data_IF_319211226471
#
_entry.id   IF_319211226471
#
_cell.length_a   1.000
_cell.length_b   1.000
_cell.length_c   1.000
_cell.angle_alpha   90.00
_cell.angle_beta   90.00
_cell.angle_gamma   90.00
#
_symmetry.space_group_name_H-M   'P 1'
#
loop_
_entity.id
_entity.type
_entity.pdbx_description
1 polymer ?
#
# COMPACT_ATOMS: atom_id res chain seq x y z
N UNK A 1 21.22 32.27 18.50
CA UNK A 1 21.42 32.83 17.62
C UNK A 1 19.66 32.19 16.63
N UNK A 2 18.78 32.69 16.62
CA UNK A 2 17.78 32.18 16.35
C UNK A 2 17.54 31.52 14.78
N UNK A 3 16.93 30.26 15.00
CA UNK A 3 16.63 29.62 13.34
C UNK A 3 15.11 30.17 13.05
N UNK A 4 15.31 31.45 12.04
CA UNK A 4 14.41 31.43 10.97
C UNK A 4 13.45 30.16 10.75
N UNK A 5 12.30 30.06 11.27
CA UNK A 5 11.71 29.32 10.71
C UNK A 5 11.19 30.10 8.66
N UNK A 6 11.35 29.24 8.03
CA UNK A 6 10.78 29.75 6.61
C UNK A 6 9.56 28.79 6.59
N UNK A 7 8.11 29.26 6.83
CA UNK A 7 7.54 28.87 6.48
C UNK A 7 6.72 29.52 4.76
N UNK A 8 7.61 28.60 4.06
CA UNK A 8 6.90 28.80 2.40
C UNK A 8 5.45 28.18 2.57
N UNK A 9 4.33 29.69 2.30
CA UNK A 9 3.24 29.79 1.69
C UNK A 9 3.32 29.83 0.47
N UNK A 10 2.42 28.89 -0.04
CA UNK A 10 1.78 29.05 -1.44
C UNK A 10 0.80 28.14 -1.88
N UNK A 11 -0.06 29.08 -2.70
CA UNK A 11 -1.77 29.19 -3.06
C UNK A 11 -2.83 28.29 -2.14
N UNK A 12 -3.68 29.08 -2.17
CA UNK A 12 -4.83 29.01 -1.54
C UNK A 12 -5.77 28.36 -2.42
N UNK A 13 -5.96 26.98 -1.92
CA UNK A 13 -7.00 26.16 -2.21
C UNK A 13 -7.79 26.55 -0.94
N UNK A 14 -9.68 26.82 -0.81
CA UNK A 14 -10.23 26.82 -0.25
C UNK A 14 -10.24 25.81 1.14
N UNK A 15 -10.32 26.04 2.22
CA UNK A 15 -9.88 24.42 3.54
C UNK A 15 -11.59 23.53 3.22
N UNK A 16 -10.72 22.42 2.25
CA UNK A 16 -11.87 21.37 2.91
C UNK A 16 -12.23 21.44 4.38
N UNK A 17 -13.28 22.08 4.98
CA UNK A 17 -13.69 21.70 6.06
C UNK A 17 -14.44 20.34 5.94
N UNK A 18 -14.17 19.76 6.37
CA UNK A 18 -15.53 18.39 6.86
C UNK A 18 -16.68 19.04 7.56
N UNK A 19 -17.70 18.76 6.98
CA UNK A 19 -18.64 19.85 7.91
C UNK A 19 -19.58 18.73 8.29
N UNK A 20 -19.35 17.94 9.89
CA UNK A 20 -20.09 17.22 10.26
C UNK A 20 -21.53 17.68 10.55
N UNK A 21 -22.79 17.23 9.59
CA UNK A 21 -24.16 17.87 9.62
C UNK A 21 -24.35 17.48 10.99
N UNK A 22 -25.24 18.29 11.63
CA UNK A 22 -25.85 18.29 12.98
C UNK A 22 -26.95 17.48 12.54
N UNK A 23 -27.31 17.02 13.66
CA UNK A 23 -27.97 15.64 13.41
C UNK A 23 -29.71 16.02 13.52
N UNK A 24 -30.26 16.93 13.32
CA UNK A 24 -32.06 17.33 13.09
C UNK A 24 -32.25 17.92 11.50
N UNK A 25 -32.57 17.00 11.24
CA UNK A 25 -33.23 16.83 9.68
C UNK A 25 -34.43 17.82 9.56
N UNK A 26 -33.88 19.04 9.65
CA UNK A 26 -34.90 20.09 8.90
C UNK A 26 -35.32 19.90 7.53
N UNK A 27 -36.51 19.09 7.29
CA UNK A 27 -37.77 18.80 6.05
C UNK A 27 -38.19 19.97 5.75
N UNK A 28 -37.06 20.58 4.65
CA UNK A 28 -37.99 21.65 4.10
C UNK A 28 -39.37 21.74 3.26
N UNK A 29 -40.12 22.73 3.17
CA UNK A 29 -41.74 23.09 2.86
C UNK A 29 -41.23 22.48 1.28
N UNK A 30 -40.29 22.57 0.48
CA UNK A 30 -39.79 22.25 -0.55
C UNK A 30 -39.82 20.50 -1.06
N UNK A 31 -39.37 20.08 0.18
CA UNK A 31 -39.01 18.61 0.03
C UNK A 31 -40.85 17.98 0.46
N UNK A 32 -41.25 18.20 1.47
CA UNK A 32 -42.85 18.11 1.93
C UNK A 32 -43.56 18.24 0.10
N UNK A 33 -43.63 19.43 -0.37
CA UNK A 33 -44.16 19.59 -1.22
C UNK A 33 -44.00 18.79 -3.01
N UNK A 34 -42.66 17.95 -2.51
CA UNK A 34 -42.56 17.06 -3.56
C UNK A 34 -42.88 15.76 -3.28
N UNK A 35 -42.96 15.68 -1.96
CA UNK A 35 -43.68 13.68 -1.35
C UNK A 35 -44.86 14.13 -1.32
N UNK A 36 -45.58 14.99 -1.83
CA UNK A 36 -46.96 15.17 -2.23
C UNK A 36 -47.91 15.60 -0.73
N UNK A 37 -47.04 16.10 0.36
CA UNK A 37 -47.60 16.01 1.85
C UNK A 37 -47.45 14.74 2.69
N UNK A 38 -46.77 14.14 1.71
CA UNK A 38 -45.75 12.88 3.05
C UNK A 38 -44.69 13.28 3.39
N UNK A 39 -44.85 13.53 4.93
CA UNK A 39 -43.64 13.31 6.09
C UNK A 39 -42.90 12.27 5.53
N UNK A 40 -42.80 11.63 5.75
CA UNK A 40 -42.59 10.18 5.52
C UNK A 40 -41.84 9.95 4.42
N UNK A 41 -42.49 10.12 3.63
CA UNK A 41 -41.79 10.22 1.90
C UNK A 41 -40.94 11.20 1.51
N UNK A 42 -40.70 12.39 2.18
CA UNK A 42 -40.10 13.57 2.48
C UNK A 42 -38.50 13.34 3.10
N UNK A 43 -39.34 12.48 4.29
CA UNK A 43 -37.81 11.56 5.10
C UNK A 43 -36.89 11.08 4.27
N UNK A 44 -37.74 9.84 3.54
CA UNK A 44 -36.83 8.82 2.17
C UNK A 44 -36.46 9.50 1.75
N UNK A 45 -36.70 10.72 0.77
CA UNK A 45 -36.03 11.44 -0.45
C UNK A 45 -35.09 12.01 0.27
N UNK A 46 -34.88 12.69 1.52
CA UNK A 46 -33.59 13.50 1.89
C UNK A 46 -33.06 12.49 2.32
N UNK A 47 -33.22 10.81 3.15
CA UNK A 47 -31.96 10.45 3.49
C UNK A 47 -31.34 9.35 2.50
N UNK A 48 -32.32 9.41 1.29
CA UNK A 48 -31.44 9.00 0.01
C UNK A 48 -30.64 9.89 -0.79
N UNK A 49 -30.90 11.30 -0.46
CA UNK A 49 -30.15 12.01 -0.88
C UNK A 49 -28.17 12.48 -0.53
N UNK A 50 -28.40 11.92 0.76
CA UNK A 50 -27.17 11.78 1.53
C UNK A 50 -26.01 10.59 0.84
N UNK A 51 -26.42 9.64 0.10
CA UNK A 51 -25.68 8.41 -1.05
C UNK A 51 -25.30 8.70 -2.36
N UNK A 52 -26.44 10.12 -2.99
CA UNK A 52 -26.20 10.22 -3.80
C UNK A 52 -25.09 11.18 -4.31
N UNK A 53 -23.90 11.04 -5.28
CA UNK A 53 -23.25 11.61 -6.07
C UNK A 53 -23.48 13.06 -6.48
N UNK A 54 -23.43 13.99 -6.13
CA UNK A 54 -23.34 15.27 -6.29
C UNK A 54 -22.38 15.20 -7.40
N UNK A 55 -20.81 16.05 -6.76
CA UNK A 55 -20.16 16.03 -7.94
C UNK A 55 -18.49 15.30 -7.30
N UNK A 56 -18.12 15.18 -8.31
CA UNK A 56 -16.75 14.44 -8.67
C UNK A 56 -15.44 15.67 -8.65
N UNK A 57 -14.27 15.71 -8.23
CA UNK A 57 -13.36 16.71 -8.68
C UNK A 57 -11.86 15.91 -8.40
N UNK A 58 -11.13 15.92 -9.40
CA UNK A 58 -9.88 15.22 -8.81
C UNK A 58 -9.00 16.23 -8.98
N UNK A 59 -7.55 16.41 -8.47
CA UNK A 59 -6.56 17.19 -8.80
C UNK A 59 -5.25 16.35 -8.71
N UNK A 60 -3.92 16.62 -9.08
CA UNK A 60 -2.72 16.83 -8.66
C UNK A 60 -1.77 16.95 -7.81
N UNK A 61 -1.55 16.11 -6.63
CA UNK A 61 -1.08 16.44 -5.81
C UNK A 61 0.60 15.41 -4.86
N UNK A 62 1.17 15.44 -4.44
CA UNK A 62 2.85 14.67 -4.33
C UNK A 62 2.48 13.87 -3.12
N UNK A 63 3.16 12.59 -3.65
CA UNK A 63 3.49 11.31 -2.65
C UNK A 63 4.26 11.48 -2.34
N UNK A 64 5.19 10.55 -0.89
CA UNK A 64 5.79 10.61 -0.04
C UNK A 64 7.67 10.91 -0.77
N UNK A 65 7.48 10.30 -2.01
CA UNK A 65 8.65 11.09 -2.67
C UNK A 65 8.51 11.93 -3.53
N UNK A 66 7.71 12.98 -3.34
CA UNK A 66 7.40 13.77 -4.28
C UNK A 66 7.21 14.15 -5.60
N UNK A 67 6.81 12.40 -6.31
CA UNK A 67 5.79 12.12 -7.30
C UNK A 67 4.56 12.82 -7.81
N UNK A 68 4.13 13.25 -8.26
CA UNK A 68 2.30 13.72 -8.76
C UNK A 68 1.66 12.06 -8.53
N UNK A 69 0.73 12.57 -7.73
CA UNK A 69 -0.49 11.29 -7.60
C UNK A 69 -1.85 12.39 -7.56
N UNK A 70 -2.90 11.15 -7.70
CA UNK A 70 -4.03 11.57 -7.60
C UNK A 70 -4.89 11.90 -6.30
N UNK A 71 -5.72 12.68 -5.95
CA UNK A 71 -6.38 13.25 -4.89
C UNK A 71 -8.19 13.33 -5.33
N UNK A 72 -9.04 12.51 -5.28
CA UNK A 72 -10.27 12.75 -5.10
C UNK A 72 -11.53 13.71 -4.19
N UNK A 73 -11.86 14.17 -4.35
CA UNK A 73 -13.46 14.61 -3.74
C UNK A 73 -14.28 14.75 -3.98
N UNK A 74 -15.23 13.55 -3.07
CA UNK A 74 -16.69 13.55 -3.57
C UNK A 74 -17.37 14.06 -2.51
N UNK A 75 -18.58 14.65 -3.66
CA UNK A 75 -19.58 15.57 -2.53
C UNK A 75 -20.71 14.80 -2.89
N UNK A 76 -21.72 14.43 -2.01
CA UNK A 76 -22.97 13.64 -2.44
C UNK A 76 -24.28 15.26 -1.96
N UNK A 77 -25.13 14.89 -2.60
CA UNK A 77 -26.24 15.93 -2.66
C UNK A 77 -26.81 16.20 -1.40
N UNK A 78 -26.86 15.85 0.07
CA UNK A 78 -26.91 16.19 1.21
C UNK A 78 -25.79 17.32 1.44
N UNK A 79 -24.76 16.90 1.14
CA UNK A 79 -23.28 17.63 1.65
C UNK A 79 -22.13 17.15 1.47
N UNK A 80 -22.45 16.04 2.15
CA UNK A 80 -21.15 15.04 2.56
C UNK A 80 -20.24 15.40 2.07
N UNK A 81 -19.14 15.70 1.88
CA UNK A 81 -17.77 15.97 1.59
C UNK A 81 -16.53 15.39 2.34
N UNK A 82 -16.08 14.53 1.26
CA UNK A 82 -14.99 13.39 1.76
C UNK A 82 -13.70 12.96 0.81
N UNK A 83 -12.93 12.52 1.04
CA UNK A 83 -11.83 12.88 0.37
C UNK A 83 -10.45 11.91 -0.05
N UNK A 84 -10.09 11.80 -0.80
CA UNK A 84 -9.35 9.74 -0.76
C UNK A 84 -8.07 10.38 -2.04
N UNK A 85 -7.17 10.13 -1.95
CA UNK A 85 -5.13 10.17 -1.80
C UNK A 85 -5.37 8.82 -2.79
N UNK A 86 -4.61 8.29 -4.03
CA UNK A 86 -4.38 6.97 -4.41
C UNK A 86 -2.72 7.16 -3.95
N UNK A 87 -2.03 6.39 -3.64
CA UNK A 87 -0.83 6.05 -3.48
C UNK A 87 -0.17 5.31 -4.89
N UNK A 88 0.91 5.29 -5.10
CA UNK A 88 2.08 4.72 -5.91
C UNK A 88 2.67 3.82 -5.24
N UNK A 89 3.12 2.99 -6.21
CA UNK A 89 4.17 2.17 -6.17
C UNK A 89 5.92 2.45 -6.57
N UNK A 90 6.72 2.16 -6.05
CA UNK A 90 8.30 2.38 -6.84
C UNK A 90 8.96 0.61 -7.35
N UNK A 91 8.57 -0.55 -6.78
CA UNK A 91 8.60 -1.67 -7.36
C UNK A 91 7.14 -1.77 -8.07
N UNK A 92 6.92 -2.37 -9.01
CA UNK A 92 5.61 -2.53 -9.80
C UNK A 92 5.48 -4.02 -10.70
N UNK A 93 4.94 -4.64 -10.04
CA UNK A 93 4.53 -6.07 -10.76
C UNK A 93 4.26 -6.17 -12.34
N UNK A 94 4.83 -6.22 -13.38
CA UNK A 94 4.32 -6.36 -14.74
C UNK A 94 3.04 -6.50 -15.14
N UNK A 95 1.73 -7.34 -14.15
CA UNK A 95 0.60 -6.99 -14.29
C UNK A 95 -0.31 -6.68 -13.40
N UNK A 96 -0.23 -5.39 -12.48
CA UNK A 96 -0.35 -4.52 -11.53
C UNK A 96 -1.91 -3.69 -13.04
N UNK A 97 -2.56 -3.20 -11.93
CA UNK A 97 -3.93 -2.66 -12.81
C UNK A 97 -2.59 -1.38 -13.25
N UNK A 98 -3.07 -0.36 -14.48
CA UNK A 98 -2.16 0.57 -14.90
C UNK A 98 -2.53 1.99 -13.82
N UNK A 99 -1.21 2.14 -13.50
CA UNK A 99 -0.95 3.56 -13.49
C UNK A 99 -0.80 4.49 -14.11
N UNK A 100 -2.03 5.20 -14.36
CA UNK A 100 -2.04 5.86 -15.58
C UNK A 100 -0.77 7.44 -15.41
N UNK A 101 -0.32 7.74 -16.20
CA UNK A 101 0.89 8.65 -16.31
C UNK A 101 0.80 9.38 -17.33
N UNK A 102 1.60 11.03 -17.36
CA UNK A 102 0.91 11.67 -18.42
C UNK A 102 2.22 11.54 -20.17
N UNK A 103 3.53 11.08 -19.58
CA UNK A 103 4.83 10.57 -20.12
C UNK A 103 5.67 11.71 -20.53
N UNK A 104 4.80 13.34 -20.23
CA UNK A 104 5.60 14.45 -20.58
C UNK A 104 6.59 14.38 -20.08
N UNK A 105 8.04 14.46 -20.21
CA UNK A 105 9.25 14.61 -20.16
C UNK A 105 9.57 16.23 -19.53
N UNK A 106 8.96 17.28 -19.80
CA UNK A 106 9.15 18.48 -19.44
C UNK A 106 7.91 18.48 -17.88
N UNK A 107 7.41 17.59 -17.34
CA UNK A 107 6.97 17.97 -16.09
C UNK A 107 6.69 16.54 -15.15
N UNK A 108 7.92 16.74 -14.67
CA UNK A 108 8.04 15.65 -13.40
C UNK A 108 8.36 14.27 -14.08
N UNK A 109 9.26 14.22 -14.70
CA UNK A 109 10.14 13.77 -15.63
C UNK A 109 9.53 12.72 -16.16
N UNK A 110 8.26 13.00 -16.82
CA UNK A 110 7.02 11.81 -16.99
C UNK A 110 5.94 11.61 -16.65
N UNK A 111 6.22 12.21 -14.79
CA UNK A 111 5.34 11.18 -13.47
C UNK A 111 4.59 12.10 -13.40
N UNK A 112 3.84 13.21 -14.36
CA UNK A 112 2.79 13.92 -14.09
C UNK A 112 1.06 12.88 -13.93
N UNK A 113 -0.02 13.29 -13.48
CA UNK A 113 -1.28 12.41 -13.54
C UNK A 113 -2.11 13.35 -13.93
N UNK A 114 -2.13 14.24 -15.05
CA UNK A 114 -3.12 15.16 -15.56
C UNK A 114 -4.00 14.32 -16.62
N UNK A 115 -3.89 13.18 -17.17
CA UNK A 115 -4.83 12.22 -17.84
C UNK A 115 -5.29 11.47 -16.95
N UNK A 116 -5.21 11.31 -15.95
CA UNK A 116 -5.58 10.45 -14.50
C UNK A 116 -6.63 11.51 -13.75
N UNK A 117 -6.41 12.85 -13.65
CA UNK A 117 -6.73 13.57 -13.22
C UNK A 117 -8.41 13.96 -14.13
N UNK A 118 -7.92 14.12 -15.32
CA UNK A 118 -8.64 14.44 -16.13
C UNK A 118 -10.11 13.25 -16.84
N UNK A 119 -9.69 12.01 -16.65
CA UNK A 119 -10.85 11.38 -16.63
C UNK A 119 -11.64 10.96 -15.15
N UNK A 120 -11.14 11.65 -14.19
CA UNK A 120 -12.50 11.68 -12.94
C UNK A 120 -13.41 12.82 -13.30
N UNK A 121 -12.57 13.93 -13.63
CA UNK A 121 -13.21 15.93 -13.79
C UNK A 121 -13.83 15.32 -14.87
N UNK A 122 -13.86 14.83 -15.85
CA UNK A 122 -14.74 14.77 -17.02
C UNK A 122 -15.76 13.34 -17.34
N UNK A 123 -14.95 12.27 -17.30
CA UNK A 123 -15.85 11.00 -17.76
C UNK A 123 -16.44 10.44 -16.41
N UNK A 124 -15.77 10.17 -15.41
CA UNK A 124 -16.31 9.83 -14.33
C UNK A 124 -16.99 10.65 -13.78
N UNK A 125 -17.13 12.24 -13.44
CA UNK A 125 -18.00 12.86 -12.93
C UNK A 125 -19.21 13.01 -13.57
N UNK A 126 -18.71 12.97 -14.80
CA UNK A 126 -20.26 12.92 -15.75
C UNK A 126 -21.32 11.50 -15.80
N UNK A 127 -20.49 10.67 -15.63
CA UNK A 127 -21.47 9.49 -15.68
C UNK A 127 -21.66 8.89 -14.33
N UNK A 128 -21.04 9.23 -13.05
CA UNK A 128 -21.40 9.24 -11.86
C UNK A 128 -22.34 9.64 -11.37
N UNK A 129 -22.76 10.69 -11.90
CA UNK A 129 -23.92 11.77 -11.38
C UNK A 129 -24.80 11.50 -10.76
N UNK A 130 -25.46 11.18 -9.81
CA UNK A 130 -26.48 10.91 -9.25
C UNK A 130 -26.30 9.03 -8.65
N UNK A 131 -25.30 8.82 -9.10
CA UNK A 131 -25.40 7.08 -8.59
C UNK A 131 -25.27 7.24 -6.91
N UNK A 132 -25.70 6.03 -6.54
CA UNK A 132 -25.52 5.67 -5.29
C UNK A 132 -23.97 5.41 -4.60
N UNK A 133 -23.42 5.55 -3.54
CA UNK A 133 -22.60 5.17 -2.80
C UNK A 133 -22.44 4.57 -2.15
N UNK A 134 -23.80 3.95 -1.26
CA UNK A 134 -23.57 2.75 -0.73
C UNK A 134 -24.17 1.63 -1.47
N UNK A 135 -23.79 1.11 -2.48
CA UNK A 135 -23.63 0.33 -3.79
C UNK A 135 -22.53 0.45 -4.58
N UNK A 136 -21.42 0.32 -3.85
CA UNK A 136 -20.10 0.00 -3.34
C UNK A 136 -19.86 -0.69 -5.06
N UNK A 137 -19.97 -2.20 -4.65
CA UNK A 137 -19.69 -2.92 -6.15
C UNK A 137 -20.36 -2.76 -7.52
N UNK A 138 -21.51 -1.76 -7.41
CA UNK A 138 -22.35 -1.31 -8.90
C UNK A 138 -21.19 -0.46 -9.21
N UNK A 139 -21.07 0.61 -8.58
CA UNK A 139 -20.42 1.99 -8.59
C UNK A 139 -18.91 1.69 -8.71
N UNK A 140 -18.16 0.56 -8.65
CA UNK A 140 -16.96 -0.12 -9.01
C UNK A 140 -16.55 -0.76 -10.00
N UNK A 141 -17.80 -1.44 -10.50
CA UNK A 141 -18.11 -1.94 -11.62
C UNK A 141 -18.14 -1.63 -13.03
N UNK A 142 -19.25 -0.13 -12.69
CA UNK A 142 -19.56 0.81 -13.73
C UNK A 142 -18.38 1.52 -14.42
N UNK A 143 -17.35 1.97 -13.11
CA UNK A 143 -16.27 2.37 -13.33
C UNK A 143 -15.36 1.75 -14.33
N UNK A 144 -15.20 0.11 -13.78
CA UNK A 144 -14.35 -0.77 -15.21
C UNK A 144 -14.90 -0.85 -16.40
N UNK A 145 -16.09 -1.14 -16.06
CA UNK A 145 -16.61 -0.92 -17.78
C UNK A 145 -16.81 0.33 -18.30
N UNK A 146 -16.58 1.09 -17.91
CA UNK A 146 -16.24 2.93 -18.53
C UNK A 146 -14.88 2.61 -19.41
N UNK A 147 -13.79 1.92 -18.62
CA UNK A 147 -12.80 2.13 -19.00
C UNK A 147 -12.58 0.80 -19.95
N UNK A 148 -13.27 -0.24 -19.98
CA UNK A 148 -13.23 -1.41 -20.94
C UNK A 148 -12.03 -1.93 -20.75
N UNK A 149 -11.16 -1.89 -20.38
CA UNK A 149 -9.68 -2.53 -20.87
C UNK A 149 -9.49 -3.56 -19.53
N UNK A 150 -8.61 -4.79 -19.15
CA UNK A 150 -8.34 -5.75 -18.46
C UNK A 150 -7.84 -4.98 -17.74
N UNK A 151 -6.99 -3.78 -17.82
CA UNK A 151 -5.68 -3.45 -16.20
C UNK A 151 -6.06 -2.05 -16.24
N UNK A 152 -7.20 -1.36 -16.76
CA UNK A 152 -8.05 -0.02 -16.28
C UNK A 152 -7.08 1.02 -17.06
N UNK A 153 -6.39 0.37 -18.24
CA UNK A 153 -5.45 1.47 -18.61
C UNK A 153 -6.18 2.46 -19.40
N UNK A 154 -7.28 2.79 -19.94
CA UNK A 154 -7.93 4.09 -20.22
C UNK A 154 -8.17 4.90 -19.06
N UNK A 155 -8.68 4.80 -18.18
CA UNK A 155 -9.02 5.89 -17.26
C UNK A 155 -7.54 5.96 -16.35
N UNK A 156 -7.22 4.78 -16.16
CA UNK A 156 -6.00 4.71 -14.68
C UNK A 156 -6.77 4.36 -13.82
N UNK A 157 -6.13 3.14 -12.98
CA UNK A 157 -6.24 2.65 -11.89
C UNK A 157 -6.49 3.64 -10.94
N UNK A 158 -5.25 4.49 -11.11
CA UNK A 158 -5.19 5.55 -10.04
C UNK A 158 -6.31 6.79 -10.42
N UNK A 159 -6.74 6.64 -11.66
CA UNK A 159 -8.10 7.38 -11.46
C UNK A 159 -9.31 6.95 -10.93
N UNK A 160 -9.60 5.58 -11.04
CA UNK A 160 -10.73 4.27 -10.56
C UNK A 160 -10.73 4.20 -9.21
N UNK A 161 -9.34 3.88 -8.57
CA UNK A 161 -9.28 3.54 -6.95
C UNK A 161 -9.35 4.88 -5.95
N UNK A 162 -9.11 5.80 -7.09
CA UNK A 162 -9.28 7.47 -5.89
C UNK A 162 -11.05 7.95 -5.53
N UNK A 163 -11.51 7.68 -7.15
CA UNK A 163 -13.17 7.55 -6.42
C UNK A 163 -13.69 6.49 -5.93
N UNK A 164 -13.41 5.32 -5.91
CA UNK A 164 -13.42 4.19 -5.35
C UNK A 164 -13.88 4.18 -4.10
N UNK A 165 -12.66 4.39 -3.24
CA UNK A 165 -12.00 4.92 -1.98
C UNK A 165 -13.07 6.04 -1.22
N UNK A 166 -13.42 7.05 -1.86
CA UNK A 166 -13.84 8.12 -1.91
C UNK A 166 -15.91 8.40 -1.78
N UNK A 167 -16.26 7.29 -2.40
CA UNK A 167 -17.60 6.84 -2.34
C UNK A 167 -17.35 5.52 -1.30
N UNK A 168 -16.20 4.86 -1.03
CA UNK A 168 -16.76 4.47 0.07
C UNK A 168 -16.73 5.03 1.86
N UNK A 169 -16.11 6.17 1.48
CA UNK A 169 -16.08 7.16 2.70
C UNK A 169 -17.10 7.44 2.59
N UNK A 170 -17.68 8.29 2.11
CA UNK A 170 -19.28 8.84 1.77
C UNK A 170 -19.98 7.89 2.24
N UNK A 171 -19.75 6.90 1.65
CA UNK A 171 -21.18 5.60 2.25
C UNK A 171 -20.64 5.74 3.75
N UNK A 172 -19.81 5.49 4.41
CA UNK A 172 -19.94 5.20 5.54
C UNK A 172 -20.09 6.78 6.55
N UNK A 173 -19.77 7.64 6.22
CA UNK A 173 -20.45 9.07 6.98
C UNK A 173 -21.73 8.68 6.40
N UNK A 174 -22.43 8.82 5.41
CA UNK A 174 -23.75 8.81 5.19
C UNK A 174 -24.51 7.63 6.62
N UNK A 175 -24.05 6.36 6.37
CA UNK A 175 -24.34 5.10 7.66
C UNK A 175 -24.03 6.04 8.87
N UNK A 176 -23.44 6.89 8.83
CA UNK A 176 -22.88 7.36 10.50
C UNK A 176 -21.92 6.17 11.56
N UNK A 177 -21.44 5.58 10.97
CA UNK A 177 -20.53 4.32 10.83
C UNK A 177 -18.95 4.28 10.38
N UNK A 178 -17.84 4.17 11.29
CA UNK A 178 -16.58 4.64 11.00
C UNK A 178 -16.39 3.65 9.80
N UNK A 179 -15.16 4.44 8.76
CA UNK A 179 -14.60 3.90 7.48
C UNK A 179 -14.38 2.19 7.67
N UNK A 180 -13.99 1.65 8.50
CA UNK A 180 -13.08 0.25 8.65
C UNK A 180 -14.37 -0.81 9.04
N UNK A 181 -15.96 -0.16 10.07
CA UNK A 181 -16.93 -1.36 10.25
C UNK A 181 -17.54 -0.96 8.54
N UNK A 182 -17.85 0.05 7.74
CA UNK A 182 -18.61 0.34 6.70
C UNK A 182 -17.18 -1.30 5.28
N UNK A 183 -15.95 -0.98 5.66
CA UNK A 183 -15.37 -2.17 4.87
C UNK A 183 -15.62 -3.60 5.49
N UNK A 184 -15.42 -3.95 6.88
CA UNK A 184 -16.05 -5.03 7.14
C UNK A 184 -17.41 -5.35 7.25
N UNK A 185 -18.46 -4.83 6.74
CA UNK A 185 -19.54 -4.68 6.72
C UNK A 185 -20.14 -5.30 5.06
N UNK A 186 -18.96 -4.61 4.31
CA UNK A 186 -19.12 -4.79 2.69
C UNK A 186 -18.57 -6.22 2.40
N UNK A 187 -17.33 -6.43 2.75
CA UNK A 187 -16.69 -7.35 2.74
C UNK A 187 -17.61 -9.07 3.62
N UNK A 188 -18.29 -8.41 4.06
CA UNK A 188 -19.70 -9.38 5.27
C UNK A 188 -18.70 -10.30 6.10
N UNK A 189 -17.76 -9.55 6.99
CA UNK A 189 -16.72 -10.38 8.20
C UNK A 189 -17.94 -10.37 9.64
N UNK A 190 -17.85 -11.74 9.78
CA UNK A 190 -19.22 -11.89 10.34
C UNK A 190 -18.32 -11.89 12.22
N UNK A 191 -16.97 -11.57 12.88
CA UNK A 191 -16.42 -11.28 13.74
C UNK A 191 -16.04 -9.93 13.88
N UNK A 192 -15.74 -9.85 15.35
CA UNK A 192 -15.02 -8.49 16.08
C UNK A 192 -14.18 -7.97 14.82
N UNK A 193 -13.97 -6.65 14.78
CA UNK A 193 -12.73 -6.21 14.31
C UNK A 193 -11.28 -6.54 15.18
N UNK A 194 -10.34 -6.77 14.19
CA UNK A 194 -9.29 -7.18 15.14
C UNK A 194 -8.18 -6.49 14.24
N UNK A 195 -7.37 -6.20 16.02
CA UNK A 195 -6.55 -4.56 15.07
C UNK A 195 -5.03 -6.06 14.37
N UNK A 196 -4.56 -5.28 13.61
CA UNK A 196 -3.08 -5.98 13.37
C UNK A 196 -1.69 -5.98 13.52
N UNK A 197 -1.26 -7.14 13.75
CA UNK A 197 -0.09 -6.84 13.94
C UNK A 197 0.95 -5.77 13.04
N UNK A 198 1.72 -4.99 13.21
CA UNK A 198 2.46 -4.23 12.40
C UNK A 198 3.97 -4.64 11.93
N UNK A 199 4.06 -4.86 10.73
CA UNK A 199 5.26 -5.13 10.28
C UNK A 199 6.25 -3.72 9.87
N UNK A 200 6.46 -3.23 10.54
CA UNK A 200 7.93 -2.69 10.65
C UNK A 200 8.92 -2.55 9.69
N UNK A 201 8.96 -2.07 8.31
CA UNK A 201 10.41 -1.41 7.51
C UNK A 201 11.19 -0.89 8.12
N UNK A 202 12.17 -1.38 8.76
CA UNK A 202 13.14 -0.84 9.46
C UNK A 202 14.60 -1.11 8.86
N UNK A 203 15.28 -1.66 8.00
CA UNK A 203 16.06 -1.90 7.39
C UNK A 203 15.96 -1.94 5.79
N UNK A 204 16.16 -1.05 4.73
CA UNK A 204 15.87 -0.40 3.53
C UNK A 204 17.11 -1.28 2.59
N UNK A 205 16.72 -2.10 1.34
CA UNK A 205 17.98 -2.24 0.37
C UNK A 205 16.93 -1.91 -0.95
N UNK A 206 17.33 -2.85 -2.32
CA UNK A 206 16.62 -2.88 -3.57
C UNK A 206 16.79 -1.56 -4.15
N UNK A 207 15.71 -1.53 -4.16
CA UNK A 207 15.16 0.00 -5.35
C UNK A 207 14.93 0.85 -4.46
N UNK A 208 14.79 0.22 -3.13
CA UNK A 208 14.19 1.35 -2.02
C UNK A 208 15.41 2.70 -1.67
N UNK A 209 16.82 1.78 -1.86
CA UNK A 209 18.16 2.22 -1.15
C UNK A 209 18.73 2.71 -2.13
N UNK A 210 19.90 3.52 -1.40
CA UNK A 210 21.41 3.60 -2.23
C UNK A 210 21.91 3.14 -1.64
N UNK A 211 22.49 1.57 -1.26
CA UNK A 211 23.22 0.61 -0.58
C UNK A 211 23.28 -0.39 -1.25
N UNK A 212 24.18 -1.39 -0.82
CA UNK A 212 24.17 -2.75 -1.71
C UNK A 212 23.53 -4.20 -1.71
N UNK A 213 22.64 -3.70 -0.53
CA UNK A 213 21.48 -4.30 0.13
C UNK A 213 20.59 -4.98 -1.49
N UNK A 214 20.62 -6.12 -1.46
CA UNK A 214 19.50 -6.89 -2.64
C UNK A 214 18.21 -6.51 -2.25
N UNK A 215 18.08 -7.47 -0.97
CA UNK A 215 16.54 -7.41 -0.73
C UNK A 215 16.16 -6.06 -0.21
N UNK A 216 14.69 -6.11 -0.54
CA UNK A 216 14.45 -4.57 -0.39
C UNK A 216 14.24 -3.76 0.66
N UNK A 217 13.47 -4.64 2.27
CA UNK A 217 12.64 -4.80 3.30
C UNK A 217 13.18 -5.56 4.40
N UNK A 218 13.42 -5.32 5.63
CA UNK A 218 13.54 -5.98 6.16
C UNK A 218 12.57 -5.61 8.12
N UNK A 219 11.77 -6.88 8.45
CA UNK A 219 11.10 -6.30 9.50
C UNK A 219 11.07 -6.48 10.52
N UNK A 220 10.85 -5.41 11.77
CA UNK A 220 10.41 -5.99 12.84
C UNK A 220 8.77 -6.25 13.11
N UNK A 221 8.45 -7.59 13.72
CA UNK A 221 7.40 -8.09 13.71
C UNK A 221 7.04 -8.42 15.64
N UNK A 222 6.29 -7.22 16.40
CA UNK A 222 5.71 -7.86 17.70
C UNK A 222 4.83 -8.12 17.94
N UNK A 223 4.60 -10.03 17.33
CA UNK A 223 3.62 -10.80 17.67
C UNK A 223 2.95 -10.78 18.93
N UNK A 224 4.03 -10.41 20.12
CA UNK A 224 3.68 -10.69 21.82
C UNK A 224 3.86 -9.89 22.20
N UNK A 225 3.29 -8.81 21.45
CA UNK A 225 2.35 -7.76 22.02
C UNK A 225 1.02 -7.89 22.43
N UNK A 226 0.77 -7.28 23.78
CA UNK A 226 -0.37 -7.07 23.98
C UNK A 226 -2.30 -6.52 23.17
N UNK A 227 -1.09 -5.14 22.36
CA UNK A 227 -2.48 -4.11 22.15
C UNK A 227 -1.68 -3.91 20.99
N UNK A 228 -2.28 -3.27 20.05
CA UNK A 228 -1.74 -2.51 18.87
C UNK A 228 -0.73 -1.12 19.27
N UNK A 229 -1.04 -0.35 20.58
CA UNK A 229 -0.04 0.53 21.27
C UNK A 229 0.71 0.10 21.55
N UNK A 230 1.09 -0.94 22.05
CA UNK A 230 2.43 -2.13 22.82
C UNK A 230 2.99 -2.09 21.76
N UNK A 231 2.26 -2.87 20.59
CA UNK A 231 2.95 -3.16 19.19
C UNK A 231 4.01 -1.68 18.58
N UNK A 232 3.33 -0.72 18.27
CA UNK A 232 3.58 0.55 17.82
C UNK A 232 5.05 0.72 18.81
N UNK A 233 4.75 0.66 19.94
CA UNK A 233 5.87 1.41 21.23
C UNK A 233 7.20 0.52 21.07
N UNK A 234 6.80 -0.84 20.38
CA UNK A 234 8.13 -2.25 20.65
C UNK A 234 8.73 -1.73 19.39
N UNK A 235 8.19 -1.08 18.81
CA UNK A 235 8.59 -1.38 16.96
C UNK A 235 9.74 0.26 17.16
N UNK A 236 8.77 1.46 17.56
CA UNK A 236 9.59 2.91 17.65
C UNK A 236 10.73 2.20 18.50
N UNK A 237 10.83 2.00 20.10
CA UNK A 237 11.74 1.61 20.60
C UNK A 237 12.99 0.63 19.83
N UNK A 238 12.60 -0.33 19.05
CA UNK A 238 13.50 -1.49 18.34
C UNK A 238 14.16 -0.36 17.34
N UNK A 239 13.25 0.41 16.63
CA UNK A 239 13.93 1.53 15.37
C UNK A 239 15.16 2.30 16.08
N UNK A 240 14.60 3.10 16.91
CA UNK A 240 15.50 3.83 17.92
C UNK A 240 17.14 3.07 18.11
N UNK A 241 16.54 2.29 18.82
CA UNK A 241 17.89 0.93 19.17
C UNK A 241 18.41 0.55 17.87
N UNK A 242 18.00 0.08 16.68
CA UNK A 242 18.93 0.12 15.41
C UNK A 242 19.74 0.97 14.61
N UNK A 243 19.23 2.43 15.01
CA UNK A 243 19.89 3.27 14.81
C UNK A 243 21.07 3.77 15.19
N UNK A 244 21.12 3.41 16.89
CA UNK A 244 22.20 3.24 17.90
C UNK A 244 23.36 2.67 16.94
N UNK A 245 22.76 1.60 16.61
CA UNK A 245 23.57 0.53 16.67
C UNK A 245 24.44 0.78 15.31
N UNK A 246 23.69 0.93 14.16
CA UNK A 246 23.66 1.34 13.25
C UNK A 246 25.20 2.63 12.84
N UNK A 247 24.50 3.57 13.79
CA UNK A 247 25.46 4.74 14.23
C UNK A 247 26.77 4.33 14.32
N UNK A 248 26.92 3.34 15.38
CA UNK A 248 28.21 2.95 16.35
C UNK A 248 28.69 1.60 15.40
N UNK A 249 28.33 1.25 14.05
CA UNK A 249 28.62 -0.12 13.43
C UNK A 249 29.65 0.77 12.30
N UNK A 250 28.91 1.81 11.78
CA UNK A 250 29.02 2.25 10.18
C UNK A 250 29.04 3.72 10.20
N UNK A 251 29.04 4.36 11.08
CA UNK A 251 28.80 6.06 11.02
C UNK A 251 27.62 6.40 10.84
N UNK A 252 27.23 7.50 10.84
CA UNK A 252 26.12 8.88 10.86
C UNK A 252 25.37 8.37 9.92
N UNK A 253 26.21 8.39 8.75
CA UNK A 253 25.64 8.86 7.05
C UNK A 253 24.95 7.47 7.01
N UNK A 254 24.51 6.49 7.85
CA UNK A 254 24.57 5.13 7.49
C UNK A 254 23.33 4.81 8.67
N UNK A 255 23.00 6.28 9.55
CA UNK A 255 21.58 6.25 9.72
C UNK A 255 20.09 7.38 8.87
N UNK A 256 21.11 7.30 7.41
CA UNK A 256 19.91 7.72 6.47
C UNK A 256 19.11 7.05 6.12
N UNK A 257 17.41 7.41 5.96
CA UNK A 257 16.52 6.30 5.81
C UNK A 257 15.93 6.54 4.27
N UNK A 258 15.68 4.94 3.65
CA UNK A 258 14.70 5.05 2.58
C UNK A 258 13.69 5.59 2.36
N UNK A 259 12.71 5.57 1.18
CA UNK A 259 11.72 6.02 0.93
C UNK A 259 10.38 5.35 1.71
N UNK A 260 10.42 4.56 2.54
CA UNK A 260 9.90 4.35 3.88
C UNK A 260 10.50 4.25 5.16
N UNK A 261 11.44 5.02 4.92
CA UNK A 261 11.89 5.26 6.64
C UNK A 261 12.74 4.23 7.44
N UNK A 262 12.89 3.04 6.76
CA UNK A 262 13.95 2.19 7.22
C UNK A 262 15.24 2.70 7.10
N UNK A 263 16.14 2.01 7.13
CA UNK A 263 18.12 2.88 7.63
C UNK A 263 18.13 2.01 6.11
N UNK A 264 19.27 2.52 5.61
CA UNK A 264 19.98 2.04 4.24
C UNK A 264 21.64 1.77 5.16
N UNK A 265 21.48 0.65 5.91
CA UNK A 265 22.99 0.52 6.14
C UNK A 265 23.71 -0.54 4.92
N UNK A 266 25.30 -0.07 5.09
CA UNK A 266 26.02 -0.54 3.50
C UNK A 266 26.30 -2.67 4.06
N UNK A 267 25.41 -3.06 4.49
CA UNK A 267 25.61 -4.37 4.77
C UNK A 267 24.65 -5.47 3.36
N UNK A 268 25.41 -6.76 3.76
CA UNK A 268 24.90 -8.17 3.17
C UNK A 268 23.81 -8.80 3.55
N UNK A 269 23.00 -9.42 2.44
CA UNK A 269 21.35 -9.53 2.95
C UNK A 269 21.26 -10.34 4.12
N UNK A 270 22.38 -11.24 4.66
CA UNK A 270 22.19 -11.60 6.06
C UNK A 270 22.60 -11.12 7.36
N UNK A 271 23.59 -9.87 7.27
CA UNK A 271 23.89 -9.03 8.13
C UNK A 271 22.49 -8.04 8.18
N UNK A 272 21.62 -7.32 7.55
CA UNK A 272 20.33 -7.07 7.50
C UNK A 272 19.71 -7.83 8.69
N UNK A 273 19.18 -9.07 8.41
CA UNK A 273 18.59 -10.08 9.68
C UNK A 273 19.28 -10.17 10.97
N UNK A 274 20.46 -9.64 11.09
CA UNK A 274 21.36 -9.87 11.80
C UNK A 274 21.46 -8.73 12.87
N UNK A 275 21.51 -7.39 12.00
CA UNK A 275 21.22 -6.39 12.99
C UNK A 275 19.58 -5.57 13.15
N UNK A 276 18.79 -6.44 12.94
CA UNK A 276 17.37 -6.44 13.16
C UNK A 276 17.27 -6.96 14.39
N UNK A 277 18.01 -8.15 14.31
CA UNK A 277 17.62 -9.05 15.60
C UNK A 277 18.34 -8.72 16.56
N UNK A 278 19.54 -7.94 16.38
CA UNK A 278 20.51 -7.12 17.75
C UNK A 278 19.97 -6.13 18.42
N UNK A 279 19.03 -5.34 17.26
CA UNK A 279 18.14 -4.36 17.72
C UNK A 279 17.31 -4.79 18.43
N UNK A 280 15.92 -5.87 18.25
CA UNK A 280 14.84 -6.67 19.54
C UNK A 280 15.77 -6.89 20.66
N UNK A 281 16.90 -7.61 20.28
CA UNK A 281 17.59 -8.07 22.02
C UNK A 281 18.13 -6.57 22.57
N UNK A 282 18.53 -5.83 22.21
CA UNK A 282 19.10 -4.30 22.84
C UNK A 282 18.15 -4.07 23.54
N UNK A 283 16.51 -3.72 22.28
CA UNK A 283 15.30 -2.95 23.28
C UNK A 283 14.86 -3.65 23.84
N UNK A 284 15.51 -5.06 24.87
CA UNK A 284 14.62 -6.04 25.39
C UNK A 284 13.37 -6.98 24.81
N UNK A 285 13.38 -6.98 23.74
CA UNK A 285 12.01 -7.54 23.20
C UNK A 285 12.47 -8.60 22.20
N UNK A 286 13.06 -9.71 22.55
CA UNK A 286 13.60 -10.89 21.74
C UNK A 286 12.37 -11.49 22.14
N UNK A 287 11.53 -11.66 23.19
CA UNK A 287 10.45 -12.68 23.46
C UNK A 287 9.03 -12.05 22.67
N UNK A 288 9.27 -11.14 22.93
CA UNK A 288 7.85 -10.64 21.90
C UNK A 288 8.09 -10.43 20.73
N UNK A 289 9.51 -10.40 19.47
CA UNK A 289 9.08 -9.75 18.16
C UNK A 289 9.94 -10.93 17.36
N UNK A 290 9.47 -11.15 16.32
CA UNK A 290 9.69 -11.94 15.45
C UNK A 290 10.57 -10.95 14.27
N UNK A 291 10.91 -11.79 13.33
CA UNK A 291 11.32 -10.75 12.24
C UNK A 291 10.71 -11.17 10.89
N UNK A 292 10.91 -10.38 9.96
CA UNK A 292 10.13 -10.69 8.22
C UNK A 292 10.80 -10.07 7.26
N UNK A 293 10.34 -10.45 6.31
CA UNK A 293 11.60 -9.87 4.62
C UNK A 293 10.37 -9.74 3.77
N UNK A 294 10.93 -8.84 3.25
CA UNK A 294 10.55 -8.51 1.55
C UNK A 294 11.56 -8.48 0.70
N UNK A 295 11.80 -9.54 -0.43
CA UNK A 295 12.90 -9.37 -1.02
C UNK A 295 13.18 -8.65 -2.19
N UNK A 296 11.36 -8.57 -2.85
CA UNK A 296 11.37 -8.55 -4.39
C UNK A 296 12.26 -8.91 -5.48
N UNK A 297 12.74 -10.16 -5.48
CA UNK A 297 13.45 -10.87 -6.37
C UNK A 297 13.36 -10.63 -7.58
N UNK A 298 12.63 -10.48 -8.20
CA UNK A 298 12.10 -10.05 -9.65
C UNK A 298 12.88 -8.94 -9.96
N UNK A 299 13.05 -7.59 -9.23
CA UNK A 299 14.60 -6.73 -9.14
C UNK A 299 15.76 -7.01 -9.69
N UNK A 300 15.90 -8.24 -8.87
CA UNK A 300 17.35 -8.69 -9.50
C UNK A 300 17.58 -9.78 -9.65
N UNK A 301 16.23 -10.12 -10.46
CA UNK A 301 16.48 -11.45 -11.18
C UNK A 301 17.56 -11.31 -13.03
N UNK A 302 18.33 -12.61 -13.20
CA UNK A 302 19.07 -12.10 -14.28
C UNK A 302 18.19 -12.41 -15.43
N UNK A 303 18.17 -11.11 -16.35
CA UNK A 303 17.21 -11.77 -17.87
C UNK A 303 17.85 -12.47 -18.80
N UNK A 304 16.93 -13.71 -19.37
CA UNK A 304 17.57 -14.58 -19.95
C UNK A 304 18.20 -15.76 -19.37
N UNK A 305 18.66 -15.86 -17.60
CA UNK A 305 19.47 -16.51 -16.88
C UNK A 305 18.77 -17.15 -15.95
N UNK A 306 18.76 -18.64 -15.32
CA UNK A 306 18.32 -19.29 -14.44
C UNK A 306 19.07 -18.80 -12.89
N UNK A 307 19.39 -17.64 -12.91
CA UNK A 307 19.51 -17.28 -11.42
C UNK A 307 19.06 -15.59 -11.10
N UNK A 308 19.37 -15.46 -9.74
CA UNK A 308 19.21 -14.52 -9.02
C UNK A 308 20.78 -13.27 -8.86
N UNK A 309 21.00 -12.76 -8.97
CA UNK A 309 22.46 -11.68 -8.82
C UNK A 309 22.08 -10.86 -7.28
N UNK A 310 22.55 -10.98 -6.18
CA UNK A 310 22.35 -10.74 -4.64
C UNK A 310 23.31 -9.57 -4.97
N UNK A 311 24.68 -9.19 -5.96
CA UNK A 311 25.37 -8.27 -6.66
C UNK A 311 25.16 -7.03 -7.06
N UNK A 312 23.40 -7.12 -7.78
CA UNK A 312 23.08 -5.80 -8.51
C UNK A 312 23.19 -4.69 -7.90
N UNK A 313 23.14 -4.98 -6.75
CA UNK A 313 23.77 -2.80 -6.41
C UNK A 313 24.87 -2.92 -5.40
N UNK A 314 25.86 -3.92 -5.34
CA UNK A 314 27.50 -4.02 -5.47
C UNK A 314 28.07 -2.83 -5.89
N UNK A 315 29.03 -2.26 -5.23
CA UNK A 315 29.79 -1.30 -6.45
C UNK A 315 30.20 -2.19 -7.24
N UNK A 316 30.99 -1.54 -8.45
CA UNK A 316 31.23 -2.50 -9.64
C UNK A 316 33.01 -3.15 -8.78
N UNK A 317 33.44 -2.89 -7.88
CA UNK A 317 34.70 -3.17 -7.44
C UNK A 317 34.46 -4.57 -6.81
N UNK A 318 33.29 -4.52 -6.63
CA UNK A 318 32.82 -5.63 -5.04
C UNK A 318 31.89 -6.77 -5.95
N UNK A 319 31.59 -6.62 -7.01
CA UNK A 319 30.44 -7.52 -8.24
C UNK A 319 30.83 -9.16 -8.61
N UNK A 320 32.48 -9.13 -8.25
CA UNK A 320 33.10 -10.67 -8.23
C UNK A 320 32.97 -11.63 -6.97
N UNK A 321 32.34 -10.86 -5.53
CA UNK A 321 32.40 -11.60 -4.72
C UNK A 321 31.83 -13.19 -4.89
N UNK A 322 32.14 -14.13 -4.10
CA UNK A 322 31.47 -15.55 -4.33
C UNK A 322 30.71 -15.06 -3.48
N UNK A 323 29.53 -16.21 -4.73
CA UNK A 323 28.13 -16.63 -4.07
C UNK A 323 27.17 -15.37 -4.32
N UNK A 324 27.32 -14.60 -4.87
CA UNK A 324 26.46 -13.50 -5.02
C UNK A 324 25.56 -13.56 -6.62
N UNK A 325 25.64 -15.12 -7.45
CA UNK A 325 24.81 -15.28 -8.35
C UNK A 325 24.21 -16.96 -7.15
N UNK A 326 22.73 -16.99 -7.68
CA UNK A 326 22.07 -18.25 -6.79
C UNK A 326 20.65 -18.53 -7.84
N UNK A 327 20.82 -20.14 -8.39
CA UNK A 327 20.10 -20.29 -9.18
C UNK A 327 18.63 -20.03 -7.48
N UNK A 328 17.20 -20.33 -8.00
CA UNK A 328 16.42 -20.36 -7.14
C UNK A 328 16.09 -21.53 -5.78
N UNK A 329 16.88 -22.74 -6.34
CA UNK A 329 16.96 -23.18 -5.44
C UNK A 329 17.76 -23.32 -4.59
N UNK A 330 19.53 -22.43 -4.62
CA UNK A 330 20.38 -22.23 -4.13
C UNK A 330 19.96 -21.02 -3.38
N UNK A 331 18.86 -20.29 -3.51
CA UNK A 331 18.19 -19.14 -3.03
C UNK A 331 17.14 -19.72 -2.05
N UNK A 332 16.50 -20.64 -2.07
CA UNK A 332 15.54 -21.32 -1.19
C UNK A 332 16.18 -21.78 0.04
N UNK A 333 17.62 -22.43 -0.62
CA UNK A 333 17.96 -22.86 0.38
C UNK A 333 18.62 -21.94 1.40
N UNK A 334 19.39 -20.48 1.01
CA UNK A 334 19.75 -19.50 1.93
C UNK A 334 18.80 -19.04 2.58
N UNK A 335 17.35 -18.58 2.22
CA UNK A 335 16.15 -18.33 2.95
C UNK A 335 15.71 -19.63 4.02
N UNK A 336 16.13 -20.74 3.78
CA UNK A 336 15.36 -21.53 4.42
C UNK A 336 16.16 -22.05 5.63
N UNK A 337 17.62 -21.90 5.82
CA UNK A 337 18.72 -21.62 6.41
C UNK A 337 18.58 -20.11 7.22
N UNK A 338 18.23 -18.88 6.76
CA UNK A 338 18.01 -17.69 7.77
C UNK A 338 16.53 -18.15 8.43
N UNK A 339 15.39 -19.15 8.01
CA UNK A 339 14.28 -19.21 8.83
C UNK A 339 14.73 -20.15 9.97
N UNK A 340 15.79 -20.92 9.95
CA UNK A 340 16.63 -22.06 11.32
C UNK A 340 17.41 -21.21 11.99
N UNK A 341 17.90 -19.92 11.57
CA UNK A 341 19.21 -19.44 12.19
C UNK A 341 18.17 -18.38 12.99
N UNK A 342 17.35 -17.56 12.61
CA UNK A 342 16.84 -16.62 12.95
C UNK A 342 15.03 -16.81 13.21
N UNK A 343 14.37 -15.84 14.32
CA UNK A 343 12.79 -16.22 14.08
C UNK A 343 12.02 -15.94 12.68
N UNK A 344 12.08 -15.78 12.16
CA UNK A 344 11.64 -14.93 10.61
C UNK A 344 10.57 -15.89 10.57
N UNK A 345 9.13 -15.23 10.41
CA UNK A 345 7.53 -16.27 10.22
C UNK A 345 7.31 -15.38 8.86
N UNK A 346 7.75 -14.61 8.13
CA UNK A 346 6.93 -14.01 6.61
C UNK A 346 7.56 -13.87 6.07
N UNK A 347 7.90 -14.11 4.83
CA UNK A 347 9.00 -13.44 3.59
C UNK A 347 7.78 -13.45 2.03
N UNK A 348 7.87 -12.22 1.80
CA UNK A 348 7.45 -11.48 0.32
C UNK A 348 8.29 -11.89 -0.56
N UNK A 349 7.77 -12.08 -1.51
CA UNK A 349 8.56 -11.84 -2.85
C UNK A 349 9.95 -12.84 -3.26
N UNK A 350 10.23 -13.97 -2.64
CA UNK A 350 11.37 -14.69 -2.65
C UNK A 350 12.04 -15.13 -3.60
N UNK A 351 11.24 -15.17 -4.73
CA UNK A 351 11.34 -15.34 -6.34
C UNK A 351 10.81 -14.36 -7.60
N UNK A 352 11.31 -14.30 -8.47
CA UNK A 352 10.79 -13.27 -9.80
C UNK A 352 9.24 -13.59 -9.54
N UNK A 353 8.43 -12.58 -10.57
CA UNK A 353 7.05 -12.73 -10.39
C UNK A 353 6.52 -13.96 -11.66
N UNK A 354 7.30 -14.67 -12.11
CA UNK A 354 7.14 -15.39 -12.69
C UNK A 354 8.04 -16.98 -12.36
N UNK A 355 8.27 -16.87 -11.53
CA UNK A 355 9.27 -18.25 -11.09
C UNK A 355 8.14 -19.84 -10.28
N UNK A 356 7.46 -20.16 -11.18
CA UNK A 356 6.62 -20.40 -10.26
C UNK A 356 7.05 -21.71 -9.80
N UNK A 357 8.29 -21.99 -10.26
CA UNK A 357 9.20 -23.64 -9.72
C UNK A 357 9.51 -23.40 -8.65
N UNK A 358 10.45 -22.15 -8.44
CA UNK A 358 11.09 -21.78 -7.56
C UNK A 358 9.94 -21.69 -6.20
N UNK A 359 9.07 -20.78 -6.19
CA UNK A 359 7.74 -20.78 -5.38
C UNK A 359 6.95 -21.72 -4.66
N UNK A 360 7.01 -22.57 -5.94
CA UNK A 360 6.52 -23.92 -5.31
C UNK A 360 7.54 -24.72 -4.05
N UNK A 361 9.14 -25.08 -4.65
CA UNK A 361 9.87 -25.57 -3.61
C UNK A 361 10.13 -24.79 -2.69
N UNK A 362 10.39 -23.68 -2.27
CA UNK A 362 10.24 -23.01 -0.94
C UNK A 362 8.99 -23.11 -0.35
N UNK A 363 7.61 -23.19 -0.83
CA UNK A 363 6.63 -23.24 0.15
C UNK A 363 6.52 -24.30 0.64
N UNK A 364 6.57 -25.42 -0.27
CA UNK A 364 6.97 -26.54 0.05
C UNK A 364 7.81 -27.04 1.38
N UNK A 365 8.80 -26.30 1.30
CA UNK A 365 10.09 -26.73 2.21
C UNK A 365 9.98 -26.05 3.66
N UNK A 366 9.30 -24.70 3.16
CA UNK A 366 9.00 -23.52 4.59
C UNK A 366 7.64 -23.17 4.93
N UNK A 367 6.70 -23.35 4.04
CA UNK A 367 5.53 -22.92 4.14
C UNK A 367 4.20 -23.11 5.33
N UNK A 368 5.08 -23.74 6.21
CA UNK A 368 4.68 -24.61 7.64
C UNK A 368 4.78 -23.74 8.44
N UNK A 369 6.14 -23.40 8.66
CA UNK A 369 6.66 -22.33 9.75
C UNK A 369 6.93 -20.81 9.41
N UNK A 370 6.48 -20.90 8.14
CA UNK A 370 7.05 -19.36 7.86
C UNK A 370 6.04 -18.74 6.41
N UNK A 371 4.70 -17.79 6.72
CA UNK A 371 4.71 -17.06 5.69
C UNK A 371 4.97 -17.05 4.54
N UNK A 372 4.56 -17.59 3.32
CA UNK A 372 5.15 -16.90 1.70
C UNK A 372 4.17 -16.30 1.45
N UNK A 373 4.79 -15.02 1.12
CA UNK A 373 3.96 -13.96 0.43
C UNK A 373 4.52 -13.79 -0.69
N UNK A 374 2.78 -13.59 -1.41
CA UNK A 374 2.90 -13.23 -3.02
C UNK A 374 2.58 -11.85 -2.88
N UNK A 375 3.13 -11.10 -3.69
CA UNK A 375 3.08 -9.60 -4.08
C UNK A 375 3.07 -9.30 -5.61
N UNK A 376 4.30 -9.00 -6.42
CA UNK A 376 4.44 -9.39 -7.71
C UNK A 376 3.63 -10.38 -8.11
N UNK A 377 3.84 -11.60 -7.47
CA UNK A 377 3.61 -13.29 -7.93
C UNK A 377 1.98 -12.96 -8.30
N UNK A 378 1.36 -12.16 -7.52
CA UNK A 378 -0.14 -12.25 -7.10
C UNK A 378 -1.14 -10.99 -8.00
N UNK A 379 -0.37 -9.74 -7.62
CA UNK A 379 -0.40 -8.35 -7.82
C UNK A 379 -1.94 -7.75 -7.41
N UNK A 380 -2.54 -8.56 -6.20
CA UNK A 380 -3.71 -8.64 -5.95
C UNK A 380 -4.65 -9.34 -6.85
N UNK A 381 -4.28 -9.48 -7.78
CA UNK A 381 -5.46 -10.20 -9.24
C UNK A 381 -5.99 -11.42 -8.67
N UNK A 382 -7.34 -11.51 -8.65
CA UNK A 382 -7.82 -12.75 -8.38
C UNK A 382 -7.37 -14.23 -9.75
N UNK A 383 -7.01 -13.87 -10.83
CA UNK A 383 -6.67 -15.18 -11.66
C UNK A 383 -5.98 -15.38 -10.99
N UNK A 384 -4.41 -14.45 -10.64
CA UNK A 384 -2.92 -15.18 -10.37
C UNK A 384 -3.00 -15.78 -9.07
N UNK A 385 -3.77 -14.95 -8.12
CA UNK A 385 -4.20 -15.30 -6.59
C UNK A 385 -4.81 -16.81 -6.76
N UNK A 386 -5.81 -17.21 -7.62
CA UNK A 386 -6.02 -18.46 -8.04
C UNK A 386 -5.27 -19.30 -8.15
N UNK A 387 -4.12 -18.95 -9.73
CA UNK A 387 -3.24 -19.76 -9.64
C UNK A 387 -2.42 -19.77 -8.67
N UNK A 388 -1.69 -18.99 -7.84
CA UNK A 388 -0.96 -19.73 -6.79
C UNK A 388 -1.08 -20.64 -5.49
N UNK A 389 -3.13 -20.47 -5.25
CA UNK A 389 -3.97 -21.38 -4.80
C UNK A 389 -3.29 -22.56 -5.37
N UNK A 390 -3.93 -23.14 -6.61
CA UNK A 390 -4.14 -23.98 -7.44
C UNK A 390 -2.47 -25.29 -7.65
N UNK A 391 -1.36 -24.03 -7.44
CA UNK A 391 0.48 -24.42 -7.75
C UNK A 391 0.29 -24.48 -6.19
N UNK A 392 -0.13 -24.06 -5.12
CA UNK A 392 0.15 -23.45 -3.87
C UNK A 392 2.14 -23.27 -4.20
N UNK A 393 1.86 -21.80 -4.37
CA UNK A 393 3.02 -21.49 -4.81
C UNK A 393 3.35 -20.62 -3.69
N UNK A 394 2.14 -19.96 -2.88
CA UNK A 394 2.38 -19.29 -1.52
C UNK A 394 1.03 -19.58 -0.64
N UNK A 395 1.58 -18.95 0.32
CA UNK A 395 0.30 -19.18 1.52
C UNK A 395 -0.41 -18.12 2.12
N UNK A 396 -0.30 -16.76 1.65
CA UNK A 396 -0.36 -15.71 2.15
C UNK A 396 -0.43 -14.48 0.86
N UNK A 397 -1.50 -13.07 0.78
CA UNK A 397 -1.62 -12.48 0.08
C UNK A 397 -1.49 -11.38 0.65
N UNK A 398 -0.34 -10.39 -0.53
CA UNK A 398 0.39 -8.95 -0.24
C UNK A 398 -0.85 -8.18 -0.52
N UNK A 399 -1.92 -7.39 -0.06
CA UNK A 399 -3.33 -6.43 -0.84
C UNK A 399 -2.90 -5.12 -0.84
N UNK A 400 -2.41 -4.93 -2.01
CA UNK A 400 -2.30 -3.56 -2.33
C UNK A 400 -3.66 -2.55 -3.12
N UNK A 401 -4.48 -2.38 -2.61
CA UNK A 401 -5.51 -1.88 -3.55
C UNK A 401 -5.32 -1.27 -4.82
N UNK A 402 -4.07 -0.23 -5.08
CA UNK A 402 -3.85 0.50 -6.12
C UNK A 402 -3.48 -0.83 -7.21
N UNK A 403 -3.35 -1.89 -7.18
CA UNK A 403 -2.33 -3.08 -8.22
C UNK A 403 -4.00 -3.82 -8.84
N UNK A 404 -5.04 -3.48 -8.20
CA UNK A 404 -6.54 -4.39 -8.57
C UNK A 404 -7.44 -3.39 -9.68
#
# INVERSE_FOLDING_TARGET
FGSSRLAVANSLSLPFVPTSLCTDAMISIEALKAAGGSVEDAIKTVEAKKFLIKSLFAREILDSRGNPTVEVDLVTESGISVRAAVPSGASTGIHEACELRDGDKGRYLGKGVKKAVEAVNTVLASALKGADVSEQKALDAKMCELDGTPNKGKLGANAILGVSLAAAKAAAEAKGVPLYKHFGDLAGNPGPVVLPVPCFNVVNGGSHAGNKLAFQEYFIIPVGAETFTEAMRIGAECYHTLKGIIKKKYGGDATLIGDEGGFAPPCDAREGVELVMEAIEKAGYKDKCKIGMDVAASEFKVEGQDCYDLGTWYPDGEKDAPGLKMTGAELADFYAKLCQDFPIITIEDPFDQDDWASWKLFTEKVGGPCQVVGDDLTVTNVTRVKKAIDDKACNALLLKVNQI
#
